data_IF_991236383844
#
_entry.id   IF_991236383844
#
_cell.length_a   1.000
_cell.length_b   1.000
_cell.length_c   1.000
_cell.angle_alpha   90.00
_cell.angle_beta   90.00
_cell.angle_gamma   90.00
#
_symmetry.space_group_name_H-M   'P 1'
#
loop_
_entity.id
_entity.type
_entity.pdbx_description
1 polymer ?
#
# COMPACT_ATOMS: atom_id res chain seq x y z
N UNK A 1 17.32 -25.67 2.05
CA UNK A 1 18.50 -24.33 2.16
C UNK A 1 17.83 -22.84 2.57
N UNK A 2 18.05 -22.50 3.59
CA UNK A 2 17.28 -20.96 3.98
C UNK A 2 18.53 -19.90 3.97
N UNK A 3 18.38 -18.70 3.47
CA UNK A 3 19.83 -17.81 3.52
C UNK A 3 19.18 -16.66 3.28
N UNK A 4 19.95 -15.57 3.94
CA UNK A 4 19.58 -14.14 4.13
C UNK A 4 19.78 -13.47 2.65
N UNK A 5 18.66 -12.95 2.29
CA UNK A 5 19.29 -11.98 0.77
C UNK A 5 20.36 -11.15 1.18
N UNK A 6 20.39 -10.24 2.20
CA UNK A 6 20.85 -8.95 2.76
C UNK A 6 22.56 -9.19 2.74
N UNK A 7 23.30 -10.89 2.65
CA UNK A 7 24.13 -11.02 2.70
C UNK A 7 25.06 -10.68 1.29
N UNK A 8 24.16 -10.80 0.31
CA UNK A 8 24.40 -10.89 -0.90
C UNK A 8 24.98 -11.80 -1.34
N UNK A 9 26.63 -11.49 -2.12
CA UNK A 9 27.38 -12.63 -3.00
C UNK A 9 27.79 -13.48 -2.13
N UNK A 10 28.06 -13.21 -0.83
CA UNK A 10 28.22 -14.40 0.40
C UNK A 10 26.83 -15.32 0.39
N UNK A 11 26.33 -15.30 0.67
CA UNK A 11 24.62 -16.04 0.30
C UNK A 11 24.75 -16.82 -0.78
N UNK A 12 25.38 -16.25 -1.88
CA UNK A 12 25.61 -17.10 -3.16
C UNK A 12 26.61 -18.40 -3.03
N UNK A 13 27.59 -17.72 -2.56
CA UNK A 13 29.05 -19.12 -1.88
C UNK A 13 28.41 -19.64 -1.31
N UNK A 14 27.69 -19.44 0.01
CA UNK A 14 26.99 -20.57 1.03
C UNK A 14 25.91 -21.66 0.15
N UNK A 15 25.30 -21.23 -0.50
CA UNK A 15 24.47 -21.95 -1.37
C UNK A 15 25.21 -23.04 -2.83
N UNK A 16 25.90 -22.60 -3.13
CA UNK A 16 26.61 -23.04 -4.15
C UNK A 16 27.69 -24.42 -3.38
N UNK A 17 28.02 -23.84 -2.32
CA UNK A 17 28.77 -25.10 -1.42
C UNK A 17 28.14 -25.90 -0.46
N UNK A 18 26.82 -25.35 -0.10
CA UNK A 18 25.76 -26.54 0.11
C UNK A 18 25.01 -26.93 -0.63
N UNK A 19 24.91 -26.81 -1.92
CA UNK A 19 24.77 -27.54 -3.24
C UNK A 19 25.27 -28.34 -3.64
N UNK A 20 26.76 -28.10 -3.44
CA UNK A 20 28.17 -29.49 -4.00
C UNK A 20 28.10 -30.46 -2.88
N UNK A 21 28.38 -30.24 -1.43
CA UNK A 21 28.35 -30.97 -0.50
C UNK A 21 26.49 -32.24 -0.68
N UNK A 22 25.86 -31.81 0.27
CA UNK A 22 24.63 -32.27 0.23
C UNK A 22 23.46 -32.30 -0.87
N UNK A 23 23.46 -31.34 -1.91
CA UNK A 23 22.64 -31.00 -2.64
C UNK A 23 21.42 -30.76 -2.59
N UNK A 24 21.19 -29.39 -2.27
CA UNK A 24 19.69 -28.83 -2.07
C UNK A 24 18.61 -28.73 -2.94
N UNK A 25 17.43 -28.98 -2.11
CA UNK A 25 16.19 -29.24 -3.45
C UNK A 25 15.50 -27.99 -3.50
N UNK A 26 15.41 -26.90 -2.83
CA UNK A 26 15.26 -25.46 -2.47
C UNK A 26 15.57 -24.59 -1.71
N UNK A 27 15.31 -23.68 -2.03
CA UNK A 27 15.80 -22.15 -1.49
C UNK A 27 14.47 -21.39 -0.79
N UNK A 28 15.05 -21.18 0.47
CA UNK A 28 14.51 -20.02 1.16
C UNK A 28 15.10 -18.76 1.86
N UNK A 29 14.44 -17.55 0.57
CA UNK A 29 15.18 -16.37 1.03
C UNK A 29 14.38 -15.63 1.95
N UNK A 30 15.26 -15.37 2.96
CA UNK A 30 14.76 -14.16 4.26
C UNK A 30 15.46 -12.60 4.30
N UNK A 31 15.08 -12.18 4.84
CA UNK A 31 14.59 -11.07 4.54
C UNK A 31 14.83 -10.10 3.41
N UNK A 32 13.97 -10.73 2.58
CA UNK A 32 13.90 -9.91 0.83
C UNK A 32 13.14 -8.51 1.01
N UNK A 33 12.93 -7.76 2.27
CA UNK A 33 12.49 -6.91 2.26
C UNK A 33 13.71 -5.76 2.28
N UNK A 34 14.97 -5.92 2.36
CA UNK A 34 16.16 -5.36 2.54
C UNK A 34 16.81 -5.49 0.64
N UNK A 35 16.25 -6.53 0.56
CA UNK A 35 17.36 -6.14 -1.45
C UNK A 35 16.21 -6.38 -1.94
N UNK A 36 16.17 -4.79 -2.31
CA UNK A 36 15.22 -3.73 -2.73
C UNK A 36 15.63 -3.80 -4.25
N UNK A 37 16.54 -4.48 -5.05
CA UNK A 37 16.59 -5.11 -6.52
C UNK A 37 16.19 -6.72 -6.34
N UNK A 38 16.13 -7.65 -5.53
CA UNK A 38 15.98 -9.20 -5.91
C UNK A 38 17.36 -9.48 -6.16
N UNK A 39 18.32 -8.96 -6.06
CA UNK A 39 19.59 -9.20 -6.41
C UNK A 39 19.90 -10.78 -6.21
N UNK A 40 19.82 -11.08 -5.02
CA UNK A 40 20.24 -11.91 -4.03
C UNK A 40 19.71 -13.44 -4.70
N UNK A 41 18.15 -13.46 -4.97
CA UNK A 41 17.17 -14.57 -5.65
C UNK A 41 18.18 -14.49 -7.06
N UNK A 42 18.02 -13.83 -7.82
CA UNK A 42 18.52 -13.95 -9.03
C UNK A 42 19.72 -15.07 -8.89
N UNK A 43 20.72 -14.12 -8.49
CA UNK A 43 22.55 -15.09 -8.56
C UNK A 43 22.56 -16.14 -7.71
N UNK A 44 21.38 -16.56 -6.63
CA UNK A 44 21.60 -17.64 -6.21
C UNK A 44 20.95 -19.06 -7.30
N UNK A 45 19.90 -18.21 -7.49
CA UNK A 45 18.85 -18.92 -8.90
C UNK A 45 19.95 -19.64 -10.06
N UNK A 46 20.47 -18.66 -10.76
CA UNK A 46 21.70 -18.46 -11.54
C UNK A 46 22.77 -19.52 -11.11
N UNK A 47 23.17 -18.72 -10.43
CA UNK A 47 24.80 -20.41 -9.83
C UNK A 47 24.00 -21.78 -9.63
N UNK A 48 23.10 -21.92 -8.49
CA UNK A 48 22.67 -23.53 -8.06
C UNK A 48 22.16 -23.74 -9.09
N UNK A 49 21.55 -23.24 -9.64
CA UNK A 49 20.15 -24.10 -10.33
C UNK A 49 19.02 -24.57 -9.73
N UNK A 50 18.82 -24.14 -8.47
CA UNK A 50 17.64 -24.25 -7.61
C UNK A 50 17.08 -24.00 -7.22
N UNK A 51 15.83 -24.39 -7.46
CA UNK A 51 14.51 -23.51 -7.21
C UNK A 51 14.48 -22.58 -5.99
N UNK A 52 13.57 -21.59 -5.63
CA UNK A 52 13.19 -20.63 -4.77
C UNK A 52 12.32 -21.57 -4.22
N UNK A 53 11.88 -21.23 -3.53
CA UNK A 53 10.50 -21.89 -2.87
C UNK A 53 9.35 -21.31 -1.87
N UNK A 54 10.17 -20.46 -0.99
CA UNK A 54 9.35 -19.80 0.13
C UNK A 54 10.29 -18.20 0.00
N UNK A 55 9.66 -17.18 0.29
CA UNK A 55 10.15 -15.82 0.73
C UNK A 55 9.93 -15.09 2.19
N UNK A 56 10.82 -14.69 3.10
CA UNK A 56 10.57 -13.97 4.15
C UNK A 56 10.47 -12.33 4.20
N UNK A 57 9.73 -11.34 4.17
CA UNK A 57 9.93 -10.10 4.05
C UNK A 57 9.44 -9.36 5.16
N UNK A 58 9.84 -9.60 6.27
CA UNK A 58 9.55 -9.14 7.61
C UNK A 58 9.96 -10.17 9.01
N UNK A 59 9.84 -9.79 10.16
CA UNK A 59 10.60 -10.62 11.34
C UNK A 59 9.41 -11.57 11.84
N UNK A 60 8.34 -11.19 11.91
CA UNK A 60 6.85 -12.12 12.36
C UNK A 60 6.42 -12.77 11.01
N UNK A 61 6.41 -14.22 11.66
CA UNK A 61 5.41 -15.25 11.20
C UNK A 61 4.44 -14.74 10.25
N UNK A 62 3.75 -14.76 9.38
CA UNK A 62 2.64 -14.26 9.07
C UNK A 62 2.65 -14.77 7.76
N UNK A 63 1.27 -14.99 7.21
CA UNK A 63 1.43 -15.05 5.58
C UNK A 63 1.35 -14.33 4.59
N UNK A 64 1.31 -12.84 5.32
CA UNK A 64 1.86 -11.26 4.67
C UNK A 64 3.66 -11.38 4.83
N UNK A 65 4.59 -12.00 5.84
CA UNK A 65 5.37 -12.20 5.86
C UNK A 65 6.21 -13.12 5.47
N UNK A 66 6.10 -14.37 5.18
CA UNK A 66 6.58 -15.75 4.64
C UNK A 66 5.27 -16.03 4.10
N UNK A 67 5.37 -16.38 2.40
CA UNK A 67 5.33 -16.40 1.39
C UNK A 67 5.68 -17.38 0.66
N UNK A 68 4.99 -18.10 -0.50
CA UNK A 68 5.72 -18.71 -1.45
C UNK A 68 6.59 -17.86 -2.62
N UNK A 69 7.64 -18.36 -3.08
CA UNK A 69 8.35 -17.29 -4.38
C UNK A 69 7.92 -17.41 -5.76
N UNK A 70 6.81 -16.41 -5.94
CA UNK A 70 6.58 -16.15 -7.68
C UNK A 70 7.35 -15.59 -8.28
N UNK A 71 8.15 -15.99 -9.33
CA UNK A 71 8.98 -15.39 -10.13
C UNK A 71 8.34 -14.31 -10.98
N UNK A 72 7.33 -13.81 -11.45
CA UNK A 72 6.70 -12.93 -11.97
C UNK A 72 6.42 -12.05 -11.04
N UNK A 73 6.06 -12.03 -9.77
CA UNK A 73 6.13 -10.51 -9.14
C UNK A 73 7.32 -10.47 -8.19
N UNK A 74 8.65 -10.72 -8.59
CA UNK A 74 9.52 -10.74 -8.27
C UNK A 74 10.62 -9.86 -9.87
N UNK A 75 9.91 -10.47 -10.59
CA UNK A 75 10.64 -9.40 -11.86
C UNK A 75 10.14 -8.42 -12.34
N UNK A 76 8.46 -8.08 -11.75
CA UNK A 76 7.66 -6.99 -11.85
C UNK A 76 8.21 -5.80 -10.85
N UNK A 77 8.41 -6.48 -9.73
CA UNK A 77 9.55 -5.34 -8.13
C UNK A 77 10.58 -4.99 -8.75
N UNK A 78 11.68 -5.98 -9.82
CA UNK A 78 12.92 -5.57 -10.14
C UNK A 78 12.38 -4.58 -11.03
N UNK A 79 11.48 -5.01 -12.12
CA UNK A 79 11.18 -3.92 -12.80
C UNK A 79 11.39 -2.43 -12.63
N UNK A 80 10.42 -2.06 -11.39
CA UNK A 80 9.41 -1.30 -10.69
C UNK A 80 8.18 -1.06 -11.97
N UNK A 81 7.42 -2.15 -12.07
CA UNK A 81 6.15 -2.17 -12.42
C UNK A 81 5.24 -2.19 -11.06
N UNK A 82 5.47 -2.50 -9.97
CA UNK A 82 4.48 -2.68 -8.95
C UNK A 82 4.61 -4.23 -8.74
N UNK A 83 3.90 -4.48 -7.03
CA UNK A 83 3.17 -6.26 -7.25
C UNK A 83 1.54 -5.94 -7.73
N UNK A 84 1.18 -5.50 -8.13
CA UNK A 84 -0.27 -5.00 -8.34
C UNK A 84 -1.21 -6.22 -8.46
N UNK A 85 -0.67 -7.84 -8.63
CA UNK A 85 -1.14 -8.88 -8.24
C UNK A 85 -1.84 -9.06 -6.53
N UNK A 86 -0.53 -9.05 -6.02
CA UNK A 86 -0.37 -9.11 -4.40
C UNK A 86 -1.28 -7.96 -3.64
N UNK A 87 -1.55 -6.99 -4.81
CA UNK A 87 -2.32 -6.12 -4.08
C UNK A 87 -4.09 -6.05 -4.42
N UNK A 88 -4.28 -6.77 -5.38
CA UNK A 88 -5.61 -7.55 -5.77
C UNK A 88 -5.98 -8.28 -4.58
N UNK A 89 -4.88 -9.44 -4.45
CA UNK A 89 -5.25 -10.40 -3.41
C UNK A 89 -4.96 -9.85 -2.34
N UNK A 90 -4.79 -9.24 -1.49
CA UNK A 90 -4.66 -9.08 -0.44
C UNK A 90 -6.37 -7.53 -0.11
N UNK A 91 -6.53 -7.02 -1.26
CA UNK A 91 -7.67 -6.04 -0.87
C UNK A 91 -8.49 -7.39 -1.28
N UNK A 92 -8.94 -8.36 -2.06
CA UNK A 92 -9.87 -9.26 -1.79
C UNK A 92 -10.07 -10.00 -0.80
N UNK A 93 -9.28 -10.04 -0.36
CA UNK A 93 -9.28 -10.87 1.29
C UNK A 93 -9.68 -10.23 2.39
N UNK A 94 -9.81 -8.44 2.31
CA UNK A 94 -10.33 -7.73 3.23
C UNK A 94 -11.52 -7.55 2.91
N UNK A 95 -12.50 -7.60 1.53
CA UNK A 95 -13.71 -7.26 1.14
C UNK A 95 -14.41 -8.13 0.85
N UNK A 96 -15.41 -8.92 1.86
CA UNK A 96 -16.55 -9.70 1.41
C UNK A 96 -17.35 -8.87 0.35
N UNK A 97 -17.88 -9.69 -0.86
CA UNK A 97 -18.36 -9.02 -1.51
C UNK A 97 -18.95 -8.52 -1.88
N UNK A 98 -20.36 -9.05 -0.59
CA UNK A 98 -21.31 -7.61 -0.18
C UNK A 98 -20.84 -6.37 0.14
N UNK A 99 -19.53 -5.89 0.93
CA UNK A 99 -19.08 -5.03 1.32
C UNK A 99 -18.67 -4.57 0.13
N UNK A 100 -18.01 -4.67 -0.74
CA UNK A 100 -17.58 -4.08 -1.88
C UNK A 100 -18.29 -3.47 -2.74
N UNK A 101 -19.55 -4.26 -2.66
CA UNK A 101 -21.13 -4.02 -3.86
C UNK A 101 -21.49 -2.91 -2.71
N UNK A 102 -21.96 -2.76 -1.53
CA UNK A 102 -21.82 -1.61 -1.07
C UNK A 102 -21.46 -0.33 -0.96
N UNK A 103 -19.98 -0.84 -0.90
CA UNK A 103 -19.32 0.55 -0.71
C UNK A 103 -19.57 0.83 -2.39
N UNK A 104 -19.41 0.45 -3.38
CA UNK A 104 -19.67 0.84 -5.06
C UNK A 104 -20.65 1.68 -4.73
N UNK A 105 -22.12 1.18 -4.24
CA UNK A 105 -23.39 1.29 -4.70
C UNK A 105 -23.00 2.81 -3.63
N UNK A 106 -22.47 3.40 -2.73
CA UNK A 106 -21.93 4.27 -1.83
C UNK A 106 -21.78 5.38 -2.65
N UNK A 107 -20.86 5.03 -3.38
CA UNK A 107 -19.73 5.59 -4.10
C UNK A 107 -20.48 6.00 -5.39
N UNK A 108 -21.57 5.72 -6.34
CA UNK A 108 -21.93 5.67 -7.06
C UNK A 108 -23.82 6.69 -6.84
N UNK A 109 -23.83 6.93 -5.25
CA UNK A 109 -24.86 7.59 -4.88
C UNK A 109 -24.62 8.80 -4.56
N UNK A 110 -23.10 9.51 -4.30
CA UNK A 110 -22.77 10.18 -3.73
C UNK A 110 -23.21 9.83 -1.79
N UNK A 111 -23.07 9.10 -1.43
CA UNK A 111 -23.30 8.69 -0.17
C UNK A 111 -22.08 8.47 0.93
N UNK A 112 -20.80 8.23 -0.02
CA UNK A 112 -19.77 8.13 0.55
C UNK A 112 -19.22 9.32 1.82
N UNK A 113 -19.11 9.15 2.68
CA UNK A 113 -19.00 9.79 4.73
C UNK A 113 -17.76 9.49 4.95
N UNK A 114 -17.31 10.54 5.53
CA UNK A 114 -15.99 10.88 6.32
C UNK A 114 -15.78 9.34 7.22
N UNK A 115 -17.04 8.64 7.76
CA UNK A 115 -17.12 7.86 8.39
C UNK A 115 -16.91 6.21 7.62
N UNK A 116 -17.34 6.36 6.23
CA UNK A 116 -16.77 5.29 5.18
C UNK A 116 -15.30 5.91 4.54
N UNK A 117 -15.25 6.90 4.51
CA UNK A 117 -13.15 7.25 4.32
C UNK A 117 -12.76 6.53 5.62
N UNK A 118 -12.83 6.75 7.04
CA UNK A 118 -11.96 6.18 8.15
C UNK A 118 -12.43 4.60 8.23
N UNK A 119 -13.14 4.19 8.09
CA UNK A 119 -13.20 2.31 7.93
C UNK A 119 -12.30 2.16 6.66
N UNK A 120 -12.48 2.44 5.39
CA UNK A 120 -11.43 2.08 4.37
C UNK A 120 -10.26 2.39 4.97
N UNK A 121 -9.53 3.71 5.49
CA UNK A 121 -8.33 4.25 5.95
C UNK A 121 -7.62 2.66 7.33
N UNK A 122 -8.71 2.33 8.02
CA UNK A 122 -8.42 1.13 8.27
C UNK A 122 -8.42 0.01 8.11
N UNK A 123 -9.19 -0.10 7.31
CA UNK A 123 -9.06 -1.72 6.43
C UNK A 123 -7.46 -1.49 5.51
N UNK A 124 -6.76 -0.30 4.81
CA UNK A 124 -5.59 -0.61 4.33
C UNK A 124 -4.45 -0.36 5.38
N UNK A 125 -4.44 -0.20 6.64
CA UNK A 125 -3.39 -0.12 7.91
C UNK A 125 -3.62 -1.81 8.48
N UNK A 126 -4.51 -2.77 8.51
CA UNK A 126 -4.43 -4.40 8.32
C UNK A 126 -3.88 -4.59 7.21
N UNK A 127 -3.99 -4.02 6.04
CA UNK A 127 -2.58 -4.82 4.70
C UNK A 127 -1.74 -4.97 5.15
N UNK A 128 -1.21 -4.05 6.42
CA UNK A 128 0.39 -3.98 7.04
C UNK A 128 0.91 -2.35 7.20
N UNK A 129 2.22 -2.31 6.82
CA UNK A 129 2.45 -1.01 6.49
C UNK A 129 2.70 -0.89 5.60
N UNK A 130 1.90 0.83 5.65
CA UNK A 130 1.47 1.59 4.53
C UNK A 130 2.51 1.67 3.18
N UNK A 131 4.02 2.01 3.64
CA UNK A 131 4.95 2.05 2.90
C UNK A 131 4.77 0.52 2.14
N UNK A 132 4.74 -0.39 2.61
CA UNK A 132 4.37 -1.45 1.42
C UNK A 132 3.45 -1.81 1.12
N UNK A 133 2.10 -1.34 1.13
CA UNK A 133 1.45 -1.29 0.18
C UNK A 133 1.75 -0.35 -0.75
N UNK A 134 2.15 1.07 -0.75
CA UNK A 134 2.37 2.16 -2.06
C UNK A 134 3.64 1.49 -2.63
N UNK A 135 4.82 0.55 -2.14
CA UNK A 135 5.51 0.31 -2.96
C UNK A 135 4.84 -0.94 -3.90
N UNK A 136 3.90 -1.57 -4.10
CA UNK A 136 3.05 -2.39 -4.70
C UNK A 136 2.56 -1.59 -5.78
N UNK A 137 2.09 0.07 -5.66
CA UNK A 137 1.94 0.60 -6.93
C UNK A 137 2.67 0.86 -7.86
N UNK A 138 2.55 0.65 -9.17
CA UNK A 138 3.06 1.25 -10.69
C UNK A 138 3.71 2.82 -10.08
N UNK A 139 4.99 2.74 -9.82
CA UNK A 139 6.01 4.17 -10.38
C UNK A 139 6.11 5.07 -9.18
N UNK A 140 5.04 4.18 -7.79
CA UNK A 140 5.48 5.33 -6.13
C UNK A 140 6.94 4.61 -5.97
N UNK A 141 7.42 3.56 -6.03
CA UNK A 141 8.76 3.28 -5.97
C UNK A 141 9.88 4.30 -6.83
N UNK A 142 9.70 4.44 -8.03
CA UNK A 142 10.87 5.61 -8.67
C UNK A 142 10.67 6.77 -7.18
N UNK A 143 9.44 7.36 -7.08
CA UNK A 143 9.27 8.28 -6.49
C UNK A 143 9.58 8.70 -4.81
N UNK A 144 9.85 7.32 -4.30
CA UNK A 144 10.54 6.76 -2.64
C UNK A 144 11.96 6.92 -3.58
N UNK A 145 12.50 6.54 -4.44
CA UNK A 145 13.97 6.40 -4.46
C UNK A 145 14.59 8.08 -4.77
N UNK A 146 13.50 9.22 -5.38
CA UNK A 146 14.14 10.43 -5.72
C UNK A 146 13.96 10.86 -3.95
N UNK A 147 13.31 10.36 -3.60
CA UNK A 147 13.28 11.02 -1.60
C UNK A 147 12.00 11.72 -1.78
N UNK A 148 10.93 11.78 -2.55
CA UNK A 148 9.66 13.02 -2.46
C UNK A 148 9.15 12.48 -1.37
N UNK A 149 9.12 11.48 -0.67
CA UNK A 149 8.10 10.48 0.13
C UNK A 149 8.74 9.69 0.95
N UNK A 150 8.88 10.05 1.86
CA UNK A 150 9.00 9.47 3.19
C UNK A 150 8.09 8.72 4.27
N UNK A 151 8.03 7.56 4.72
CA UNK A 151 7.29 6.59 4.94
C UNK A 151 6.47 7.35 6.27
N UNK A 152 7.52 7.89 7.49
CA UNK A 152 7.11 9.01 8.40
C UNK A 152 5.99 9.37 8.30
N UNK A 153 6.17 10.54 7.29
CA UNK A 153 5.62 11.42 7.26
C UNK A 153 4.53 11.14 6.58
N UNK A 154 4.40 9.58 5.56
CA UNK A 154 2.91 9.22 5.23
C UNK A 154 2.03 8.93 6.67
N UNK A 155 2.83 8.24 6.96
CA UNK A 155 2.06 7.18 8.80
C UNK A 155 1.52 8.59 9.15
N UNK A 156 2.43 9.17 9.60
CA UNK A 156 2.07 10.87 10.98
C UNK A 156 0.81 11.11 10.23
N UNK A 157 0.59 11.60 8.88
CA UNK A 157 -0.53 12.10 7.94
C UNK A 157 -1.74 11.33 8.24
N UNK A 158 -1.74 10.03 7.91
CA UNK A 158 -2.79 8.93 8.27
C UNK A 158 -2.86 8.88 9.96
N UNK A 159 -1.94 8.96 10.46
CA UNK A 159 -2.63 8.86 12.31
C UNK A 159 -3.30 10.19 13.09
N UNK A 160 -2.80 11.23 11.64
CA UNK A 160 -3.74 12.98 12.33
C UNK A 160 -5.31 12.94 11.36
N UNK A 161 -5.09 12.41 10.43
CA UNK A 161 -6.47 12.09 9.79
C UNK A 161 -7.52 11.28 10.52
N UNK A 162 -7.10 10.15 11.12
CA UNK A 162 -7.60 9.32 11.82
C UNK A 162 -8.33 10.09 13.17
N UNK A 163 -7.10 10.89 13.39
CA UNK A 163 -7.72 11.36 14.99
C UNK A 163 -8.33 12.46 14.69
N UNK A 164 -8.28 13.29 13.45
CA UNK A 164 -9.35 14.21 13.43
C UNK A 164 -10.80 13.76 13.02
N UNK A 165 -11.32 12.67 12.27
CA UNK A 165 -11.79 12.07 12.32
C UNK A 165 -12.43 11.51 13.17
N UNK A 166 -12.03 10.59 14.34
CA UNK A 166 -12.45 10.02 15.45
C UNK A 166 -12.49 11.09 16.79
N UNK A 167 -12.11 12.13 16.47
CA UNK A 167 -12.61 13.60 17.02
C UNK A 167 -13.72 14.16 17.01
N UNK A 168 -14.87 13.50 15.73
CA UNK A 168 -15.81 13.98 15.11
C UNK A 168 -17.36 13.39 15.83
N UNK A 169 -18.01 14.04 16.22
CA UNK A 169 -19.26 12.97 16.31
C UNK A 169 -19.84 12.09 15.57
N UNK A 170 -20.49 11.01 15.17
CA UNK A 170 -20.97 10.33 14.42
C UNK A 170 -21.84 11.46 13.09
N UNK A 171 -22.82 12.05 13.64
CA UNK A 171 -23.24 12.86 13.11
C UNK A 171 -22.97 14.00 12.05
N UNK A 172 -21.28 14.47 12.50
CA UNK A 172 -20.50 15.39 12.08
C UNK A 172 -19.81 14.32 10.59
N UNK A 173 -19.44 13.08 11.38
CA UNK A 173 -18.96 12.04 10.08
C UNK A 173 -19.72 11.79 8.99
N UNK A 174 -20.77 11.70 9.52
CA UNK A 174 -21.63 11.56 8.43
C UNK A 174 -22.34 12.90 7.65
N UNK A 175 -22.26 13.99 7.83
CA UNK A 175 -22.64 15.02 7.18
C UNK A 175 -21.14 16.42 7.64
N UNK A 176 -20.13 16.60 6.57
CA UNK A 176 -18.91 17.17 7.38
C UNK A 176 -19.83 18.62 7.50
N UNK A 177 -20.75 19.20 6.19
CA UNK A 177 -21.98 20.41 5.86
C UNK A 177 -21.84 20.79 7.16
N UNK A 178 -22.53 20.19 8.32
CA UNK A 178 -22.49 20.59 9.73
C UNK A 178 -21.37 21.47 10.68
N UNK A 179 -20.42 20.97 9.54
CA UNK A 179 -18.69 21.78 10.59
C UNK A 179 -18.66 23.38 10.19
N UNK A 180 -19.28 23.96 11.66
CA UNK A 180 -19.07 25.45 12.11
C UNK A 180 -18.02 25.75 12.46
N UNK A 181 -17.38 26.66 13.11
CA UNK A 181 -16.04 27.22 13.12
C UNK A 181 -15.97 26.45 14.93
N UNK A 182 -17.10 26.36 15.48
CA UNK A 182 -16.97 26.13 17.15
C UNK A 182 -16.71 24.35 17.21
N UNK A 183 -17.33 23.84 16.07
CA UNK A 183 -16.80 22.64 15.78
C UNK A 183 -16.12 22.38 15.76
N UNK A 184 -14.97 22.65 14.96
CA UNK A 184 -13.86 22.66 14.08
C UNK A 184 -12.75 23.03 15.29
N UNK A 185 -13.03 24.02 16.06
CA UNK A 185 -12.38 24.35 17.08
C UNK A 185 -12.08 23.21 18.06
N UNK A 186 -13.41 22.63 18.88
CA UNK A 186 -13.07 21.23 19.43
C UNK A 186 -12.85 20.08 19.11
N UNK A 187 -12.66 19.58 17.62
CA UNK A 187 -12.01 18.81 16.85
C UNK A 187 -11.02 19.05 16.73
N UNK A 188 -10.13 20.15 16.55
CA UNK A 188 -8.83 20.68 16.78
C UNK A 188 -8.39 20.13 18.19
N UNK A 189 -9.01 20.65 18.60
CA UNK A 189 -8.59 20.39 20.77
C UNK A 189 -8.19 18.85 21.22
N UNK A 190 -9.47 18.16 20.48
CA UNK A 190 -9.56 16.53 20.67
C UNK A 190 -8.53 16.05 19.80
N UNK A 191 -7.76 16.40 19.07
CA UNK A 191 -7.20 15.40 17.88
C UNK A 191 -5.82 16.43 18.00
N UNK A 192 -5.88 17.05 19.05
CA UNK A 192 -4.61 17.47 19.05
C UNK A 192 -3.73 18.17 18.05
N UNK A 193 -4.27 18.65 16.94
CA UNK A 193 -4.22 19.69 15.88
C UNK A 193 -4.39 20.99 15.89
N UNK A 194 -4.50 22.01 15.08
CA UNK A 194 -4.84 23.26 14.53
C UNK A 194 -5.95 23.12 14.20
N UNK A 195 -6.65 24.40 13.84
CA UNK A 195 -7.69 24.24 13.09
C UNK A 195 -7.60 24.27 11.59
N UNK A 196 -6.56 25.02 11.08
CA UNK A 196 -6.29 24.58 10.15
C UNK A 196 -5.76 23.50 9.38
N UNK A 197 -5.12 22.13 10.02
CA UNK A 197 -4.89 21.06 9.68
C UNK A 197 -6.59 20.12 9.71
N UNK A 198 -7.60 20.07 10.08
CA UNK A 198 -9.13 20.34 10.24
C UNK A 198 -9.54 20.64 8.74
N UNK A 199 -9.29 21.71 8.60
CA UNK A 199 -10.04 22.50 7.56
C UNK A 199 -9.17 21.91 6.21
N UNK A 200 -7.84 21.17 6.41
CA UNK A 200 -7.17 21.01 4.96
C UNK A 200 -7.77 19.06 4.56
N UNK A 201 -8.20 18.47 6.10
CA UNK A 201 -8.26 17.03 5.82
C UNK A 201 -9.94 17.08 4.90
N UNK A 202 -11.14 18.00 5.72
CA UNK A 202 -12.31 18.49 5.19
C UNK A 202 -12.25 18.98 3.31
N UNK A 203 -11.13 19.74 3.15
CA UNK A 203 -10.83 20.04 1.93
C UNK A 203 -10.16 18.89 0.88
N UNK A 204 -9.55 18.30 1.40
CA UNK A 204 -8.79 17.35 0.53
C UNK A 204 -10.26 15.84 0.08
N UNK A 205 -10.90 15.77 1.42
CA UNK A 205 -12.49 15.01 1.36
C UNK A 205 -13.69 15.59 0.13
N UNK A 206 -13.09 17.07 0.49
CA UNK A 206 -14.03 17.57 -0.61
C UNK A 206 -13.50 17.31 -2.37
N UNK A 207 -12.39 17.62 -2.24
CA UNK A 207 -11.62 17.25 -3.76
C UNK A 207 -11.91 16.01 -3.74
N UNK A 208 -12.05 14.51 -3.34
CA UNK A 208 -11.98 13.86 -3.29
C UNK A 208 -13.93 13.20 -3.82
N UNK A 209 -14.74 13.76 -3.35
CA UNK A 209 -16.02 13.92 -3.91
C UNK A 209 -16.18 14.57 -5.10
N UNK A 210 -16.10 15.61 -5.47
CA UNK A 210 -15.59 16.05 -7.05
C UNK A 210 -15.34 15.42 -7.53
N UNK A 211 -14.01 14.60 -7.15
CA UNK A 211 -13.33 13.91 -8.48
C UNK A 211 -13.87 12.47 -8.51
N UNK A 212 -14.90 11.47 -7.69
CA UNK A 212 -15.80 10.64 -7.52
C UNK A 212 -17.01 11.80 -8.29
N UNK A 213 -17.62 12.61 -8.37
CA UNK A 213 -18.30 12.96 -9.03
C UNK A 213 -18.83 12.98 -10.28
N UNK A 214 -17.12 13.95 -10.58
CA UNK A 214 -16.41 13.75 -12.10
C UNK A 214 -16.36 12.15 -12.80
N UNK A 215 -16.10 11.56 -12.24
CA UNK A 215 -16.25 10.01 -12.43
C UNK A 215 -17.28 9.50 -13.07
N UNK A 216 -17.90 9.70 -12.56
CA UNK A 216 -19.84 9.35 -12.20
C UNK A 216 -20.61 10.13 -13.61
N UNK A 217 -20.25 11.08 -14.08
CA UNK A 217 -20.27 11.85 -15.12
C UNK A 217 -19.23 12.05 -16.35
N UNK A 218 -18.61 10.77 -16.22
CA UNK A 218 -17.55 10.02 -17.22
C UNK A 218 -16.63 10.83 -18.23
N UNK A 219 -16.14 12.37 -16.71
CA UNK A 219 -15.39 13.01 -16.96
C UNK A 219 -14.11 12.29 -16.16
N UNK A 220 -12.97 11.98 -16.76
CA UNK A 220 -11.81 11.49 -16.55
C UNK A 220 -11.24 13.02 -15.63
N UNK A 221 -11.14 12.48 -14.28
CA UNK A 221 -9.98 13.59 -13.62
C UNK A 221 -8.38 13.57 -14.21
N UNK A 222 -8.33 15.06 -14.22
CA UNK A 222 -6.82 15.35 -14.81
C UNK A 222 -6.74 15.67 -13.28
N UNK A 223 -5.03 14.75 -13.56
CA UNK A 223 -4.40 14.21 -12.15
C UNK A 223 -2.89 15.11 -12.85
N UNK A 224 -2.92 15.43 -12.07
CA UNK A 224 -1.24 16.38 -11.93
C UNK A 224 -0.21 15.27 -11.84
N UNK A 225 0.47 14.80 -12.63
CA UNK A 225 1.53 13.67 -12.64
C UNK A 225 0.70 12.43 -13.23
N UNK A 226 -0.08 11.82 -13.98
CA UNK A 226 -0.29 10.68 -14.43
C UNK A 226 -0.51 11.74 -15.96
N UNK A 227 0.06 11.46 -16.85
CA UNK A 227 0.09 12.27 -18.15
C UNK A 227 -1.20 11.30 -18.68
N UNK A 228 -2.16 12.15 -19.66
CA UNK A 228 -2.62 12.37 -20.83
C UNK A 228 -3.46 10.23 -21.14
N UNK A 229 -4.14 9.74 -20.61
CA UNK A 229 -3.98 8.88 -20.23
C UNK A 229 -5.40 8.28 -21.38
N UNK A 230 -5.71 9.26 -22.12
CA UNK A 230 -6.59 9.94 -22.98
C UNK A 230 -7.00 9.10 -23.76
N UNK A 231 -5.64 8.22 -24.52
CA UNK A 231 -5.50 7.56 -26.11
C UNK A 231 -5.07 6.11 -25.47
N UNK A 232 -5.51 5.36 -24.80
CA UNK A 232 -5.55 3.78 -25.28
C UNK A 232 -7.20 3.74 -25.74
N UNK A 233 -7.06 3.78 -26.70
CA UNK A 233 -8.51 3.65 -27.68
C UNK A 233 -9.05 1.64 -27.35
N UNK A 234 -10.10 1.73 -27.59
CA UNK A 234 -10.61 0.79 -27.65
C UNK A 234 -10.71 0.60 -29.40
#
# INVERSE_FOLDING_TARGET
LVADAMTGQEAVNIAEGFNERVGITGLVLTKVDGDARGGAALSMRAVTGVPIKFIGTGEKISSNTFERFHPDRIADRILGMGDVLTLMEQAESLYEEEEAMKLQEKMLNNQFTLQDFLEQLQKIKKMGPIGKVFDMMPGFSKMRMQGMVDDQEIEGRLKMVEAIINSMTIEERNNYKILNASRRKRIAQGSGVRVRDVNDVIKQYRQMEKMMDGLRKGKLPNIPGLGNMGNFGL
#
